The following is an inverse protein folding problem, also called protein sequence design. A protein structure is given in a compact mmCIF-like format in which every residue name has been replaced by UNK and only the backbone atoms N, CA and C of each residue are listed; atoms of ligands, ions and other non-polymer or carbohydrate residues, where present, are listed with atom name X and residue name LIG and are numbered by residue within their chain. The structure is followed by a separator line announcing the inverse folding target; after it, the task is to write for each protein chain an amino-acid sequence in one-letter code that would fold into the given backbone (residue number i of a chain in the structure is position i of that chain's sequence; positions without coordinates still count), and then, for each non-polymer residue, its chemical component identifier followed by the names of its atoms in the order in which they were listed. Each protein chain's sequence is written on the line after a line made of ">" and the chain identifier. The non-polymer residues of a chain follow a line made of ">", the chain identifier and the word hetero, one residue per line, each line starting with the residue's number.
data_IF_454031434327
#
_entry.id   IF_454031434327
#
_cell.length_a   1.000
_cell.length_b   1.000
_cell.length_c   1.000
_cell.angle_alpha   90.00
_cell.angle_beta   90.00
_cell.angle_gamma   90.00
#
_symmetry.space_group_name_H-M   'P 1'
#
loop_
_entity.id
_entity.type
_entity.pdbx_description
1 polymer ?
#
# COMPACT_ATOMS: atom_id res chain seq x y z
N UNK A 1 -6.95 6.48 13.79
CA UNK A 1 -7.92 6.03 12.70
C UNK A 1 -8.86 5.65 13.15
N UNK A 2 -9.85 5.83 12.93
CA UNK A 2 -11.34 5.00 13.30
C UNK A 2 -11.47 4.58 11.75
N UNK A 3 -13.13 2.93 11.75
CA UNK A 3 -13.31 3.02 10.70
C UNK A 3 -14.04 3.98 9.57
N UNK A 4 -14.23 5.04 10.18
CA UNK A 4 -15.10 6.16 9.30
C UNK A 4 -13.96 6.48 8.71
N UNK A 5 -13.07 6.95 9.13
CA UNK A 5 -11.43 7.93 8.62
C UNK A 5 -10.62 6.79 7.65
N UNK A 6 -10.88 5.02 7.35
CA UNK A 6 -10.40 4.48 6.94
C UNK A 6 -10.92 4.66 5.84
N UNK A 7 -12.46 4.46 5.57
CA UNK A 7 -13.10 4.47 4.98
C UNK A 7 -13.13 5.89 3.46
N UNK A 8 -12.74 6.56 4.43
CA UNK A 8 -12.76 8.34 4.11
C UNK A 8 -11.45 8.59 3.06
N UNK A 9 -10.22 7.55 3.55
CA UNK A 9 -9.64 7.19 2.96
C UNK A 9 -9.36 6.33 1.14
N UNK A 10 -9.60 5.50 1.48
CA UNK A 10 -10.51 4.24 0.46
C UNK A 10 -10.82 5.19 -0.22
N UNK A 11 -11.77 5.29 0.13
CA UNK A 11 -12.70 6.68 -1.27
C UNK A 11 -12.20 7.63 -1.95
N UNK A 12 -11.51 8.39 -0.85
CA UNK A 12 -10.24 9.22 -1.96
C UNK A 12 -9.26 9.19 -2.78
N UNK A 13 -8.71 7.89 -2.44
CA UNK A 13 -7.92 7.20 -2.73
C UNK A 13 -8.83 6.08 -4.47
N UNK A 14 -9.75 5.70 -4.12
CA UNK A 14 -10.14 5.09 -5.43
C UNK A 14 -11.20 6.27 -6.15
N UNK A 15 -11.03 8.14 -6.09
CA UNK A 15 -11.73 8.71 -6.44
C UNK A 15 -12.94 9.39 -6.80
N UNK A 16 -13.87 8.76 -5.36
CA UNK A 16 -14.97 8.33 -5.62
C UNK A 16 -15.43 9.44 -4.55
N UNK A 17 -16.85 10.01 -5.29
CA UNK A 17 -17.46 10.93 -4.04
C UNK A 17 -18.24 10.05 -3.21
N UNK A 18 -18.84 10.54 -2.58
CA UNK A 18 -19.70 10.04 -0.59
C UNK A 18 -21.01 9.08 -1.43
N UNK A 19 -21.85 9.97 -2.40
CA UNK A 19 -22.64 9.17 -3.20
C UNK A 19 -22.55 7.66 -3.74
N UNK A 20 -20.97 7.81 -4.66
CA UNK A 20 -20.46 6.81 -5.24
C UNK A 20 -20.45 5.68 -4.34
N UNK A 21 -18.94 6.12 -3.28
CA UNK A 21 -18.99 5.33 -2.53
C UNK A 21 -19.66 4.52 -1.05
N UNK A 22 -21.11 5.40 -1.68
CA UNK A 22 -22.59 4.52 -0.70
C UNK A 22 -22.92 3.90 -1.15
N UNK A 23 -22.89 3.59 -2.62
CA UNK A 23 -23.26 2.45 -3.69
C UNK A 23 -24.61 2.06 -3.34
N UNK A 24 -25.77 2.92 -3.18
CA UNK A 24 -27.03 2.33 -2.91
C UNK A 24 -26.87 1.39 -1.79
N UNK A 25 -25.79 0.94 -1.01
CA UNK A 25 -25.93 0.02 0.07
C UNK A 25 -25.92 0.77 1.32
N UNK A 26 -26.16 1.95 1.74
CA UNK A 26 -26.49 2.95 2.31
C UNK A 26 -26.53 4.22 1.79
N UNK A 27 -27.48 5.11 2.45
CA UNK A 27 -27.71 6.32 1.93
C UNK A 27 -26.23 7.82 2.26
N UNK A 28 -26.22 8.44 0.92
CA UNK A 28 -24.59 9.19 1.12
C UNK A 28 -24.91 10.19 2.44
N UNK A 29 -26.10 10.65 3.06
CA UNK A 29 -26.14 11.12 4.53
C UNK A 29 -25.84 10.25 5.56
N UNK A 30 -26.40 8.84 5.69
CA UNK A 30 -25.35 7.86 6.55
C UNK A 30 -24.30 7.57 6.38
N UNK A 31 -23.74 7.72 5.01
CA UNK A 31 -22.00 7.26 4.55
C UNK A 31 -21.04 8.68 5.46
N UNK A 32 -21.56 9.78 4.93
CA UNK A 32 -20.91 11.20 5.65
C UNK A 32 -20.98 10.95 7.00
N UNK A 33 -22.26 10.43 7.61
CA UNK A 33 -21.89 10.35 8.88
C UNK A 33 -20.87 9.41 10.03
N UNK A 34 -20.91 7.95 9.23
CA UNK A 34 -19.99 7.09 9.40
C UNK A 34 -18.53 7.95 9.16
N UNK A 35 -18.02 8.82 7.57
CA UNK A 35 -16.61 8.94 7.43
C UNK A 35 -16.17 10.04 8.70
N UNK A 36 -17.02 10.71 9.12
CA UNK A 36 -16.79 11.76 9.67
C UNK A 36 -17.01 11.30 11.27
N UNK A 37 -17.39 9.85 11.93
CA UNK A 37 -17.09 9.78 13.22
C UNK A 37 -18.63 10.13 13.84
N UNK A 38 -19.37 10.67 13.53
CA UNK A 38 -21.08 11.03 13.78
C UNK A 38 -21.60 9.73 13.72
N UNK A 39 -21.65 8.34 13.49
CA UNK A 39 -22.50 7.46 13.36
C UNK A 39 -21.86 6.28 13.15
N UNK A 40 -21.92 5.03 13.98
CA UNK A 40 -21.24 3.46 13.89
C UNK A 40 -21.66 3.26 12.67
N UNK A 41 -21.63 1.95 12.05
CA UNK A 41 -21.49 1.11 10.87
C UNK A 41 -21.31 -0.54 11.39
N UNK A 42 -22.67 -1.00 10.83
CA UNK A 42 -22.38 -2.44 11.00
C UNK A 42 -21.77 -3.44 10.73
N UNK A 43 -20.74 -4.35 11.25
CA UNK A 43 -19.93 -5.00 10.82
C UNK A 43 -20.62 -6.08 9.14
N UNK A 44 -21.63 -6.14 9.54
CA UNK A 44 -22.01 -6.63 7.96
C UNK A 44 -21.98 -6.01 6.77
N UNK A 45 -22.79 -4.56 7.26
CA UNK A 45 -23.07 -3.24 6.28
C UNK A 45 -21.61 -3.04 5.89
N UNK A 46 -20.41 -2.86 6.44
CA UNK A 46 -19.27 -2.65 6.32
C UNK A 46 -18.75 -3.31 5.11
N UNK A 47 -18.77 -4.61 5.38
CA UNK A 47 -18.00 -5.88 4.59
C UNK A 47 -18.77 -5.98 3.37
N UNK A 48 -19.76 -5.66 3.40
CA UNK A 48 -20.93 -5.42 2.03
C UNK A 48 -20.55 -4.30 0.99
N UNK A 49 -20.37 -3.04 1.54
CA UNK A 49 -19.26 -2.11 1.38
C UNK A 49 -18.22 -2.18 0.74
N UNK A 50 -17.58 -2.60 1.42
CA UNK A 50 -15.69 -3.12 0.73
C UNK A 50 -16.15 -4.18 0.10
N UNK A 51 -16.80 -4.81 -0.17
CA UNK A 51 -16.80 -5.99 -1.38
C UNK A 51 -17.79 -5.30 -2.35
N UNK A 52 -18.68 -4.45 -2.78
CA UNK A 52 -19.12 -3.87 -3.01
C UNK A 52 -18.27 -3.20 -4.07
N UNK A 53 -17.16 -2.01 -3.79
CA UNK A 53 -15.98 -1.60 -4.29
C UNK A 53 -14.71 -2.28 -4.08
N UNK A 54 -14.90 -3.98 -4.33
CA UNK A 54 -13.47 -4.48 -4.44
C UNK A 54 -12.47 -3.82 -3.89
N UNK A 55 -12.46 -3.58 -2.18
CA UNK A 55 -11.62 -3.67 -1.43
C UNK A 55 -11.62 -4.48 -0.58
N UNK A 56 -10.25 -4.90 -0.65
CA UNK A 56 -9.80 -5.90 -0.01
C UNK A 56 -9.90 -6.07 1.76
N UNK A 57 -10.93 -6.60 2.43
CA UNK A 57 -11.60 -6.44 3.54
C UNK A 57 -10.19 -6.88 4.45
N UNK A 58 -9.34 -8.19 4.42
CA UNK A 58 -8.22 -8.05 5.36
C UNK A 58 -7.18 -6.72 4.97
N UNK A 59 -7.03 -6.20 4.24
CA UNK A 59 -6.25 -5.20 3.96
C UNK A 59 -6.88 -4.17 4.40
N UNK A 60 -8.27 -4.01 4.61
CA UNK A 60 -8.91 -2.60 5.26
C UNK A 60 -8.70 -2.82 6.98
N UNK A 61 -8.73 -4.26 7.40
CA UNK A 61 -8.91 -4.19 8.78
C UNK A 61 -7.54 -4.00 9.23
N UNK A 62 -6.87 -4.57 8.75
CA UNK A 62 -5.11 -4.71 9.20
C UNK A 62 -4.59 -2.84 9.20
N UNK A 63 -5.10 -2.37 8.05
CA UNK A 63 -5.20 -0.66 8.47
C UNK A 63 -5.57 -0.38 9.56
N UNK A 64 -6.26 -0.58 10.03
CA UNK A 64 -7.27 -0.42 11.19
C UNK A 64 -6.79 -0.74 12.61
N UNK A 65 -6.43 -2.11 12.66
CA UNK A 65 -5.48 -3.14 13.29
C UNK A 65 -4.19 -2.02 13.99
N UNK A 66 -3.37 -2.16 12.52
CA UNK A 66 -2.03 -1.03 12.89
C UNK A 66 -1.78 -0.02 14.21
N UNK A 67 -3.11 0.51 14.49
CA UNK A 67 -2.90 1.75 15.37
C UNK A 67 -2.96 0.84 16.82
N UNK A 68 -3.33 -0.28 17.19
CA UNK A 68 -3.13 -0.92 18.79
C UNK A 68 -1.75 -1.55 18.81
N UNK A 69 -1.24 -1.80 17.48
CA UNK A 69 0.12 -2.55 17.90
C UNK A 69 1.24 -1.72 17.25
N UNK A 70 1.93 -0.17 17.99
CA UNK A 70 3.12 0.12 17.90
C UNK A 70 4.60 -0.79 17.60
N UNK A 71 4.16 -1.57 16.92
CA UNK A 71 5.36 -2.32 16.47
C UNK A 71 5.77 -3.17 15.10
N UNK A 72 4.42 -3.00 14.35
CA UNK A 72 4.47 -3.78 13.19
C UNK A 72 4.16 -2.91 11.82
N UNK A 73 4.06 -1.78 11.36
CA UNK A 73 4.47 -0.99 10.32
C UNK A 73 4.92 0.18 10.22
N UNK A 74 6.09 0.51 11.16
CA UNK A 74 6.58 2.14 10.52
C UNK A 74 6.66 2.10 9.68
N UNK A 75 6.81 1.50 8.60
CA UNK A 75 7.10 1.91 7.25
C UNK A 75 5.87 1.82 6.30
N UNK A 76 4.93 1.35 6.72
CA UNK A 76 3.52 1.20 5.61
C UNK A 76 3.35 2.39 5.03
N UNK A 77 3.34 3.96 5.41
CA UNK A 77 3.16 5.27 4.42
C UNK A 77 4.30 4.99 3.71
N UNK A 78 5.69 4.83 3.35
CA UNK A 78 6.90 4.93 2.28
C UNK A 78 6.44 3.86 1.47
N UNK A 79 5.93 2.35 1.88
CA UNK A 79 5.32 1.63 1.16
C UNK A 79 4.49 2.54 -0.31
N UNK A 80 3.39 3.28 0.69
CA UNK A 80 2.27 3.43 -0.36
C UNK A 80 3.16 5.02 -0.98
N UNK A 81 3.86 5.26 -0.73
CA UNK A 81 4.67 6.44 -1.35
C UNK A 81 4.98 5.88 -2.62
N UNK A 82 6.01 4.92 -2.16
CA UNK A 82 7.20 4.22 -3.65
C UNK A 82 6.05 3.83 -4.76
N UNK A 83 4.82 3.25 -3.69
CA UNK A 83 4.05 2.45 -4.78
C UNK A 83 3.28 3.45 -6.14
N UNK A 84 2.94 4.49 -5.88
CA UNK A 84 2.33 5.44 -5.70
C UNK A 84 3.15 6.46 -7.10
N UNK A 85 4.39 6.78 -6.65
CA UNK A 85 5.21 7.32 -7.38
C UNK A 85 5.66 6.42 -8.54
N UNK A 86 5.87 5.07 -8.18
CA UNK A 86 5.98 4.01 -9.21
C UNK A 86 5.43 3.97 -10.44
N UNK A 87 3.70 3.69 -9.95
CA UNK A 87 2.45 4.03 -10.87
C UNK A 87 2.14 5.25 -11.40
N UNK A 88 2.41 6.50 -11.03
CA UNK A 88 2.69 7.82 -11.80
C UNK A 88 3.55 7.99 -12.31
N UNK A 89 4.99 7.26 -12.45
CA UNK A 89 6.15 7.48 -12.99
C UNK A 89 6.81 8.80 -12.24
N UNK A 90 6.53 9.12 -11.26
CA UNK A 90 6.72 10.21 -10.76
C UNK A 90 8.59 10.45 -10.40
N UNK A 91 9.38 10.32 -11.32
CA UNK A 91 11.16 10.58 -10.75
C UNK A 91 11.01 11.53 -9.43
N UNK A 92 10.79 12.85 -9.44
CA UNK A 92 10.93 13.50 -8.59
C UNK A 92 10.72 13.08 -7.25
N UNK A 93 8.82 12.27 -6.82
CA UNK A 93 8.65 11.82 -5.69
C UNK A 93 9.76 10.36 -5.40
N UNK A 94 10.36 9.52 -5.88
CA UNK A 94 11.14 8.52 -5.99
C UNK A 94 12.45 9.16 -4.94
N UNK A 95 13.05 10.34 -5.71
CA UNK A 95 14.03 11.06 -5.13
C UNK A 95 14.18 11.69 -3.54
N UNK A 96 12.55 12.35 -3.67
CA UNK A 96 12.21 12.73 -2.34
C UNK A 96 12.25 11.67 -1.39
N UNK A 97 11.83 10.25 -1.34
CA UNK A 97 11.60 9.60 -1.11
C UNK A 97 13.10 8.74 -0.26
N UNK A 98 13.74 8.62 -1.98
CA UNK A 98 15.38 8.45 -1.49
C UNK A 98 16.04 9.25 -0.32
N UNK A 99 15.77 10.49 -0.67
CA UNK A 99 16.79 11.09 0.27
C UNK A 99 16.09 11.42 1.61
N UNK A 100 13.98 11.36 2.07
CA UNK A 100 14.26 10.57 3.33
C UNK A 100 14.70 9.33 3.69
N UNK A 101 14.97 8.52 3.16
CA UNK A 101 15.43 6.92 3.73
C UNK A 101 16.83 7.27 4.16
N UNK A 102 17.04 7.74 3.34
CA UNK A 102 18.94 8.04 3.42
C UNK A 102 19.26 8.59 4.82
N UNK A 103 18.39 9.72 4.89
CA UNK A 103 18.44 10.81 6.25
C UNK A 103 17.98 9.88 7.67
N UNK A 104 17.28 8.73 7.44
CA UNK A 104 17.02 8.09 9.12
C UNK A 104 17.99 6.99 9.13
N UNK A 105 18.82 6.97 10.02
CA UNK A 105 20.30 6.34 10.49
C UNK A 105 19.66 4.72 10.32
N UNK A 106 20.26 3.94 10.93
CA UNK A 106 21.07 2.63 9.90
C UNK A 106 19.78 1.34 9.99
N UNK A 107 18.47 1.75 10.70
CA UNK A 107 17.76 0.57 11.38
C UNK A 107 16.35 0.38 10.27
N UNK A 108 16.80 0.42 8.73
CA UNK A 108 15.60 0.27 7.87
C UNK A 108 15.78 -0.83 7.25
N UNK A 109 14.54 -1.52 7.35
CA UNK A 109 14.56 -2.92 6.38
C UNK A 109 14.95 -2.65 4.88
N UNK A 110 15.95 -3.99 4.70
CA UNK A 110 16.48 -3.89 3.25
C UNK A 110 15.46 -4.20 2.41
N UNK A 111 14.70 -5.25 2.57
CA UNK A 111 13.36 -4.75 1.84
C UNK A 111 12.63 -3.75 1.33
N UNK A 112 12.32 -2.51 2.18
CA UNK A 112 11.86 -1.08 1.50
C UNK A 112 12.81 -0.34 0.65
N UNK A 113 14.58 -0.91 0.26
CA UNK A 113 15.73 -0.11 -0.34
C UNK A 113 14.81 -1.05 -1.75
N UNK A 114 14.84 -2.52 -1.23
CA UNK A 114 14.66 -3.35 -2.58
C UNK A 114 13.37 -2.51 -3.32
N UNK A 115 12.44 -2.18 -2.66
CA UNK A 115 11.36 -1.69 -3.16
C UNK A 115 11.51 -0.39 -3.91
N UNK A 116 12.13 0.12 -3.46
CA UNK A 116 12.61 1.69 -3.87
C UNK A 116 13.26 1.38 -5.58
N UNK A 117 14.57 0.69 -5.25
CA UNK A 117 15.15 0.10 -5.97
C UNK A 117 14.45 -0.55 -7.89
N UNK A 118 13.14 -1.02 -7.40
CA UNK A 118 12.46 -1.99 -8.17
C UNK A 118 11.76 -0.95 -8.72
N UNK A 119 10.93 0.37 -7.96
CA UNK A 119 10.73 1.32 -8.51
C UNK A 119 10.81 2.39 -9.33
N UNK A 120 12.30 2.58 -9.25
CA UNK A 120 13.56 3.26 -10.40
C UNK A 120 13.41 2.39 -11.63
N UNK A 121 13.76 1.09 -11.52
CA UNK A 121 13.76 0.62 -12.13
C UNK A 121 12.63 0.50 -13.72
N UNK A 122 11.36 -0.09 -13.22
CA UNK A 122 10.15 0.27 -13.46
C UNK A 122 10.17 1.64 -14.27
N UNK A 123 9.98 2.31 -13.67
CA UNK A 123 10.12 4.24 -14.36
C UNK A 123 10.98 4.53 -15.17
N UNK A 124 12.03 4.05 -15.06
CA UNK A 124 13.32 4.46 -15.92
C UNK A 124 13.63 3.32 -16.92
N UNK A 125 12.77 2.33 -16.94
CA UNK A 125 13.14 1.36 -17.79
C UNK A 125 14.84 0.69 -18.07
N UNK A 126 15.36 0.72 -17.02
CA UNK A 126 16.75 0.63 -16.72
C UNK A 126 17.17 0.09 -15.24
N UNK A 127 18.31 -1.05 -15.58
CA UNK A 127 18.83 -1.48 -14.56
C UNK A 127 19.82 -0.95 -13.72
N UNK A 128 20.34 -0.11 -13.71
CA UNK A 128 21.55 1.04 -13.23
C UNK A 128 21.24 0.96 -11.47
N UNK A 129 19.83 1.17 -10.94
CA UNK A 129 19.64 1.40 -10.03
C UNK A 129 19.44 -0.12 -8.79
N UNK A 130 19.25 -0.94 -9.62
CA UNK A 130 19.60 -2.56 -9.15
C UNK A 130 20.71 -2.44 -8.39
N UNK A 131 20.62 -2.88 -7.28
CA UNK A 131 22.33 -3.22 -6.48
C UNK A 131 22.56 -4.49 -6.54
N UNK A 132 23.61 -4.71 -6.29
CA UNK A 132 24.53 -6.60 -6.78
C UNK A 132 23.43 -7.08 -5.41
N UNK A 133 23.44 -6.58 -4.12
CA UNK A 133 22.50 -7.50 -3.12
C UNK A 133 21.29 -7.82 -3.25
N UNK A 134 20.41 -7.03 -4.09
CA UNK A 134 19.30 -6.93 -4.35
C UNK A 134 19.14 -8.18 -5.60
N UNK A 135 19.96 -8.02 -6.51
CA UNK A 135 20.23 -9.27 -7.52
C UNK A 135 20.93 -10.84 -6.87
N UNK A 136 21.40 -10.58 -6.05
CA UNK A 136 21.70 -11.74 -5.26
C UNK A 136 20.33 -12.50 -4.90
N UNK A 137 19.62 -11.58 -3.87
CA UNK A 137 18.08 -11.91 -3.10
C UNK A 137 17.30 -12.79 -4.19
N UNK A 138 17.09 -11.33 -5.21
CA UNK A 138 15.79 -12.52 -6.62
C UNK A 138 16.55 -13.56 -6.73
N UNK A 139 17.85 -13.51 -7.32
CA UNK A 139 18.21 -15.01 -7.52
C UNK A 139 18.02 -16.09 -6.37
N UNK A 140 18.45 -15.90 -4.80
CA UNK A 140 18.08 -17.25 -4.44
C UNK A 140 16.39 -17.49 -3.78
N UNK A 141 15.40 -16.43 -4.12
CA UNK A 141 14.14 -16.55 -3.87
C UNK A 141 14.03 -17.43 -5.22
N UNK A 142 14.19 -16.82 -6.52
CA UNK A 142 13.60 -17.78 -7.61
C UNK A 142 14.44 -18.86 -7.83
N UNK A 143 15.32 -19.34 -6.97
CA UNK A 143 16.09 -20.81 -7.02
C UNK A 143 16.37 -21.61 -6.24
N UNK A 144 15.32 -21.21 -5.19
CA UNK A 144 15.09 -21.83 -3.96
C UNK A 144 14.01 -22.71 -4.55
N UNK A 145 13.32 -23.61 -3.60
CA UNK A 145 12.19 -24.93 -3.84
C UNK A 145 10.97 -24.08 -2.92
N UNK A 146 11.28 -23.31 -1.99
CA UNK A 146 10.33 -22.67 -1.03
C UNK A 146 9.90 -21.55 -1.78
N UNK A 147 8.62 -21.56 -2.40
CA UNK A 147 7.93 -20.64 -3.01
C UNK A 147 6.88 -19.86 -2.30
N UNK A 148 6.85 -18.67 -1.75
CA UNK A 148 6.08 -18.02 -0.97
C UNK A 148 5.58 -16.84 -1.37
N UNK A 149 4.76 -16.10 -1.49
CA UNK A 149 4.06 -14.58 -1.45
C UNK A 149 4.96 -13.92 -2.16
N UNK A 150 5.69 -13.61 -1.37
CA UNK A 150 7.62 -12.36 -1.85
C UNK A 150 7.76 -13.29 -3.23
N UNK A 151 7.92 -14.67 -3.43
CA UNK A 151 8.93 -15.22 -4.39
C UNK A 151 7.99 -14.82 -5.41
N UNK A 152 6.64 -14.87 -5.41
CA UNK A 152 5.57 -14.65 -6.63
C UNK A 152 5.43 -13.11 -7.05
N UNK A 153 5.76 -12.30 -6.00
CA UNK A 153 5.82 -10.63 -6.08
C UNK A 153 6.83 -10.55 -6.90
N UNK A 154 8.29 -10.84 -6.57
CA UNK A 154 9.69 -10.47 -7.14
C UNK A 154 9.36 -11.32 -8.30
N UNK A 155 8.87 -11.97 -8.95
CA UNK A 155 8.78 -13.00 -10.25
C UNK A 155 7.94 -11.82 -11.02
N UNK A 156 6.83 -11.68 -10.41
CA UNK A 156 6.45 -10.67 -11.33
C UNK A 156 6.65 -9.52 -11.84
N UNK A 157 7.59 -8.70 -10.71
CA UNK A 157 8.41 -7.74 -11.63
C UNK A 157 9.44 -7.82 -12.36
N UNK A 158 10.08 -9.07 -12.50
CA UNK A 158 11.02 -9.32 -13.38
C UNK A 158 10.53 -9.84 -14.89
N UNK A 159 9.46 -9.97 -15.50
CA UNK A 159 8.42 -10.44 -16.24
C UNK A 159 7.50 -9.22 -16.93
N UNK A 160 7.59 -8.14 -16.30
CA UNK A 160 7.15 -7.04 -16.94
C UNK A 160 8.01 -5.77 -17.20
#
# INVERSE_FOLDING_TARGET
>A
MTIGQTLKTYRLHAGMTQKEMAGGIVTQSFYSKVENDKRGIDADLLIKLLTAHHFDVVSFFSRLSNQSKNQYNSYYEIESEITFAKNTKNLAKLKEIETKLNQKDNDLPSWLKFRLELAYAWVTHSNDHISTELKAKVKSLIVGEDWDHMSFYFLSQELS
#
